data_IF_971500269745
#
_entry.id   IF_971500269745
#
_cell.length_a   1.000
_cell.length_b   1.000
_cell.length_c   1.000
_cell.angle_alpha   90.00
_cell.angle_beta   90.00
_cell.angle_gamma   90.00
#
_symmetry.space_group_name_H-M   'P 1'
#
loop_
_entity.id
_entity.type
_entity.pdbx_description
1 polymer ?
#
# COMPACT_ATOMS: atom_id res chain seq x y z
N UNK A 1 -13.63 -1.13 6.14
CA UNK A 1 -12.37 -0.66 5.67
C UNK A 1 -12.65 0.66 5.50
N UNK A 2 -11.63 1.60 5.66
CA UNK A 2 -10.57 1.35 6.01
C UNK A 2 -9.26 1.15 7.46
N UNK A 3 -9.86 0.20 8.07
CA UNK A 3 -9.57 -0.12 9.44
C UNK A 3 -8.86 -1.63 9.86
N UNK A 4 -8.42 -1.75 10.83
CA UNK A 4 -7.29 -3.49 10.53
C UNK A 4 -8.60 -4.43 11.18
N UNK A 5 -9.49 -3.56 11.83
CA UNK A 5 -10.28 -4.14 12.59
C UNK A 5 -11.82 -4.09 11.97
N UNK A 6 -12.57 -5.19 12.28
CA UNK A 6 -14.00 -5.54 11.65
C UNK A 6 -14.72 -4.93 12.44
N UNK A 7 -16.23 -4.25 12.48
CA UNK A 7 -17.20 -3.74 13.53
C UNK A 7 -17.27 -4.23 14.27
N UNK A 8 -18.18 -4.10 15.86
CA UNK A 8 -18.96 -5.45 16.44
C UNK A 8 -20.39 -5.78 15.66
N UNK A 9 -20.94 -6.84 16.14
CA UNK A 9 -21.52 -7.76 15.25
C UNK A 9 -22.99 -6.64 15.45
N UNK A 10 -22.91 -6.23 17.05
CA UNK A 10 -24.60 -5.00 17.37
C UNK A 10 -24.41 -3.87 16.31
N UNK A 11 -23.42 -3.58 15.73
CA UNK A 11 -23.55 -2.52 14.83
C UNK A 11 -24.17 -2.64 13.45
N UNK A 12 -23.83 -3.97 13.15
CA UNK A 12 -24.11 -4.01 12.03
C UNK A 12 -25.60 -4.57 11.59
N UNK A 13 -26.50 -3.36 12.35
CA UNK A 13 -28.21 -3.55 12.45
C UNK A 13 -28.54 -3.01 11.35
N UNK A 14 -27.91 -1.91 10.32
CA UNK A 14 -28.41 -0.87 9.35
C UNK A 14 -27.93 -1.39 8.13
N UNK A 15 -27.68 -2.69 7.39
CA UNK A 15 -27.03 -2.77 6.33
C UNK A 15 -27.51 -2.18 5.17
N UNK A 16 -29.47 -2.77 5.47
CA UNK A 16 -29.61 -2.37 3.79
C UNK A 16 -29.50 -0.73 3.57
N UNK A 17 -29.43 0.24 4.88
CA UNK A 17 -29.60 1.49 4.57
C UNK A 17 -28.19 1.89 3.61
N UNK A 18 -27.49 1.48 4.53
CA UNK A 18 -25.99 1.48 3.88
C UNK A 18 -25.79 0.96 2.37
N UNK A 19 -26.37 0.11 2.15
CA UNK A 19 -26.71 -0.58 1.18
C UNK A 19 -27.33 0.44 -0.25
N UNK A 20 -28.24 0.90 0.28
CA UNK A 20 -29.04 1.75 -0.61
C UNK A 20 -27.87 3.53 -0.96
N UNK A 21 -26.93 3.30 -0.33
CA UNK A 21 -26.33 4.84 -0.47
C UNK A 21 -25.03 4.95 -0.84
N UNK A 22 -24.70 3.12 -1.03
CA UNK A 22 -23.31 2.65 -1.73
C UNK A 22 -23.62 3.32 -3.27
N UNK A 23 -21.82 3.89 -3.34
CA UNK A 23 -21.12 4.27 -4.44
C UNK A 23 -20.27 3.77 -4.01
N UNK A 24 -19.28 3.60 -5.75
CA UNK A 24 -18.21 3.11 -5.71
C UNK A 24 -17.65 3.72 -6.95
N UNK A 25 -16.58 4.45 -6.90
CA UNK A 25 -15.26 5.16 -8.61
C UNK A 25 -15.05 4.42 -8.84
N UNK A 26 -15.07 3.46 -10.21
CA UNK A 26 -13.97 2.31 -10.17
C UNK A 26 -12.63 3.36 -10.66
N UNK A 27 -11.52 3.04 -10.32
CA UNK A 27 -10.64 2.86 -10.58
C UNK A 27 -9.72 2.75 -11.53
N UNK A 28 -8.39 2.57 -11.84
CA UNK A 28 -8.00 2.08 -12.73
C UNK A 28 -6.32 1.07 -12.27
N UNK A 29 -6.08 0.09 -12.87
CA UNK A 29 -5.48 -0.46 -12.12
C UNK A 29 -3.99 -0.56 -12.02
N UNK A 30 -3.08 -0.05 -10.82
CA UNK A 30 -1.45 0.03 -10.60
C UNK A 30 -1.21 -0.72 -11.97
N UNK A 31 0.20 0.23 -12.35
CA UNK A 31 0.86 -0.17 -13.40
C UNK A 31 2.03 -0.92 -12.48
N UNK A 32 2.91 -2.19 -13.14
CA UNK A 32 3.68 -2.97 -12.01
C UNK A 32 4.49 -2.51 -10.79
N UNK A 33 5.18 -1.30 -11.21
CA UNK A 33 6.16 -0.64 -10.26
C UNK A 33 4.85 0.32 -9.32
N UNK A 34 4.09 0.37 -9.20
CA UNK A 34 3.05 1.20 -8.29
C UNK A 34 2.40 0.05 -7.96
N UNK A 35 2.63 -1.38 -8.37
CA UNK A 35 1.77 -2.25 -7.69
C UNK A 35 2.76 -2.98 -6.14
N UNK A 36 4.14 -2.84 -7.27
CA UNK A 36 5.24 -2.91 -6.39
C UNK A 36 6.02 -2.45 -4.71
N UNK A 37 5.93 -1.10 -5.37
CA UNK A 37 5.88 -0.07 -4.25
C UNK A 37 5.40 -0.22 -3.21
N UNK A 38 3.65 -0.57 -3.72
CA UNK A 38 2.50 -0.75 -2.82
C UNK A 38 2.66 -1.50 -1.57
N UNK A 39 3.42 -2.87 -2.31
CA UNK A 39 2.77 -4.24 -1.51
C UNK A 39 4.38 -4.63 -0.94
N UNK A 40 5.65 -3.88 -1.51
CA UNK A 40 6.95 -4.74 -0.83
C UNK A 40 7.44 -4.02 -0.15
N UNK A 41 8.18 -4.28 0.83
CA UNK A 41 9.05 -4.05 2.42
C UNK A 41 10.05 -2.97 1.65
N UNK A 42 10.59 -2.01 2.06
CA UNK A 42 11.59 -1.73 2.05
C UNK A 42 13.31 -2.65 1.81
N UNK A 43 13.21 -3.84 2.75
CA UNK A 43 14.14 -4.49 2.17
C UNK A 43 13.85 -5.57 0.95
N UNK A 44 12.73 -5.49 0.50
CA UNK A 44 12.90 -6.16 -0.82
C UNK A 44 12.83 -4.93 -2.21
N UNK A 45 13.56 -3.69 -1.64
CA UNK A 45 13.60 -2.39 -2.93
C UNK A 45 14.88 -2.79 -3.60
N UNK A 46 15.33 -4.07 -3.83
CA UNK A 46 16.23 -4.91 -5.04
C UNK A 46 15.30 -4.90 -6.43
N UNK A 47 13.54 -5.56 -6.25
CA UNK A 47 12.67 -5.97 -7.16
C UNK A 47 12.59 -4.69 -7.93
N UNK A 48 12.49 -3.32 -7.37
CA UNK A 48 12.16 -2.19 -8.25
C UNK A 48 13.52 -1.12 -9.31
N UNK A 49 13.68 -0.92 -9.63
CA UNK A 49 14.07 0.02 -10.64
C UNK A 49 15.42 1.15 -9.84
N UNK A 50 16.34 0.64 -10.09
CA UNK A 50 17.31 1.63 -9.21
C UNK A 50 16.73 3.03 -8.85
N UNK A 51 16.02 4.05 -9.63
CA UNK A 51 15.26 4.58 -10.15
C UNK A 51 13.99 5.40 -8.42
N UNK A 52 13.64 4.21 -8.13
CA UNK A 52 12.54 3.91 -7.33
C UNK A 52 13.41 3.38 -5.70
N UNK A 53 14.20 2.73 -5.87
CA UNK A 53 14.90 2.18 -4.84
C UNK A 53 14.55 3.00 -3.12
N UNK A 54 14.71 4.46 -3.38
CA UNK A 54 15.07 5.40 -2.43
C UNK A 54 14.21 6.01 -2.14
N UNK A 55 13.01 5.58 -2.73
CA UNK A 55 11.38 5.78 -2.29
C UNK A 55 10.92 5.51 -0.70
N UNK A 56 12.28 4.09 -1.01
CA UNK A 56 11.39 3.10 0.25
C UNK A 56 12.16 3.22 1.22
N UNK A 57 13.91 3.70 0.99
CA UNK A 57 15.06 3.21 1.91
C UNK A 57 15.59 4.62 2.21
N UNK A 58 15.29 5.78 1.45
CA UNK A 58 15.61 6.38 2.32
C UNK A 58 15.15 7.63 3.11
N UNK A 59 15.96 8.28 4.49
CA UNK A 59 14.92 9.06 5.06
C UNK A 59 14.30 10.16 4.62
N UNK A 60 14.66 10.69 3.55
CA UNK A 60 14.43 12.07 2.41
C UNK A 60 13.31 11.51 1.91
N UNK A 61 12.74 10.17 1.67
CA UNK A 61 11.55 9.95 0.80
C UNK A 61 10.15 10.80 1.08
N UNK A 62 9.40 11.34 0.40
CA UNK A 62 8.54 11.66 0.88
C UNK A 62 7.66 11.02 1.42
N UNK A 63 7.91 9.42 1.09
CA UNK A 63 6.82 8.24 1.60
C UNK A 63 7.40 7.28 2.25
N UNK A 64 8.37 7.75 3.20
CA UNK A 64 9.02 6.86 3.77
C UNK A 64 8.37 6.26 5.02
N UNK A 65 7.40 7.34 5.57
CA UNK A 65 6.63 6.67 6.58
C UNK A 65 5.67 5.44 5.58
N UNK A 66 5.64 4.82 4.69
CA UNK A 66 4.93 3.18 4.29
C UNK A 66 5.65 2.56 4.55
N UNK A 67 6.74 2.72 4.82
CA UNK A 67 8.00 1.51 4.68
C UNK A 67 8.41 1.61 6.25
N UNK A 68 8.19 1.06 7.26
CA UNK A 68 8.48 1.30 8.69
C UNK A 68 9.37 0.08 8.74
N UNK A 69 10.42 0.17 9.97
CA UNK A 69 11.39 -1.03 9.89
C UNK A 69 11.01 -2.02 10.65
N UNK A 70 10.16 -2.02 11.42
CA UNK A 70 9.41 -2.72 12.53
C UNK A 70 7.81 -2.09 12.74
N UNK A 71 7.13 -3.48 12.64
CA UNK A 71 5.80 -3.32 12.94
C UNK A 71 4.96 -3.61 13.69
N UNK A 72 4.13 -3.13 14.64
CA UNK A 72 3.25 -4.37 15.57
C UNK A 72 2.32 -5.28 15.28
N UNK A 73 2.75 -6.62 15.69
CA UNK A 73 1.47 -7.27 15.38
C UNK A 73 0.56 -7.73 16.43
N UNK A 74 -0.53 -6.85 16.23
CA UNK A 74 -1.55 -7.83 17.34
C UNK A 74 -2.46 -9.30 17.34
N UNK A 75 -2.36 -9.61 18.19
CA UNK A 75 -2.63 -11.29 18.39
C UNK A 75 -4.18 -11.26 18.23
N UNK A 76 -4.77 -10.41 18.83
CA UNK A 76 -5.83 -10.11 19.31
C UNK A 76 -6.64 -11.56 19.45
N UNK A 77 -5.97 -12.18 20.66
CA UNK A 77 -6.80 -13.62 21.14
C UNK A 77 -5.88 -14.98 20.44
N UNK A 78 -5.56 -14.87 19.35
CA UNK A 78 -4.86 -15.67 18.61
C UNK A 78 -3.15 -16.56 18.96
N UNK A 79 -3.35 -17.79 18.77
CA UNK A 79 -1.87 -18.46 19.14
C UNK A 79 -0.52 -18.38 18.01
N UNK A 80 -0.77 -18.02 16.89
CA UNK A 80 -0.02 -18.08 15.79
C UNK A 80 0.05 -16.53 15.56
N UNK A 81 1.83 -16.31 15.16
CA UNK A 81 2.02 -14.63 14.92
C UNK A 81 1.26 -14.29 13.16
N UNK A 82 1.12 -15.46 12.56
CA UNK A 82 0.87 -15.02 11.22
C UNK A 82 -1.20 -15.21 11.10
N UNK A 83 -1.89 -15.65 12.11
CA UNK A 83 -3.37 -15.40 12.45
C UNK A 83 -3.32 -13.90 13.41
N UNK A 84 -2.38 -12.74 13.65
CA UNK A 84 -2.56 -12.03 13.93
C UNK A 84 -2.35 -10.69 13.18
N UNK A 85 -2.91 -9.27 13.84
CA UNK A 85 -3.45 -8.47 12.47
C UNK A 85 -1.37 -7.58 12.72
N UNK A 86 -1.23 -7.20 11.35
CA UNK A 86 -0.45 -6.61 10.99
C UNK A 86 -1.04 -4.82 11.02
N UNK A 87 -0.23 -3.98 12.00
CA UNK A 87 -0.51 -3.17 12.10
C UNK A 87 0.25 -2.32 11.31
N UNK A 88 0.04 -1.79 9.92
CA UNK A 88 0.71 -1.35 9.10
C UNK A 88 -0.13 0.19 8.47
N UNK A 89 0.80 1.23 8.59
CA UNK A 89 -0.10 2.13 8.05
C UNK A 89 -0.65 1.64 6.64
N UNK A 90 -1.54 2.83 6.06
CA UNK A 90 -1.85 2.51 4.74
C UNK A 90 -1.78 3.40 3.84
N UNK A 91 -1.30 3.21 2.48
CA UNK A 91 -0.70 4.02 1.84
C UNK A 91 -1.90 4.55 1.17
N UNK A 92 -1.05 6.41 1.33
CA UNK A 92 -1.42 7.05 0.56
C UNK A 92 -1.44 7.02 -1.10
N UNK A 93 -2.23 6.75 -1.92
CA UNK A 93 -2.06 6.62 -3.47
C UNK A 93 -1.82 8.06 -4.09
N UNK A 94 -2.25 8.75 -3.80
CA UNK A 94 -1.88 9.96 -4.05
C UNK A 94 -0.60 10.77 -3.89
N UNK A 95 -0.08 10.53 -2.21
CA UNK A 95 1.26 10.80 -2.06
C UNK A 95 2.20 9.79 -2.93
N UNK A 96 1.95 8.45 -3.14
CA UNK A 96 2.98 7.11 -3.90
C UNK A 96 2.85 7.67 -5.36
N UNK A 97 2.00 8.07 -5.72
CA UNK A 97 2.40 8.76 -7.00
C UNK A 97 2.90 10.05 -7.46
N UNK A 98 2.56 11.10 -6.54
CA UNK A 98 3.03 12.35 -6.37
C UNK A 98 4.80 11.70 -6.42
N UNK A 99 5.40 10.72 -5.87
CA UNK A 99 6.67 10.69 -5.42
C UNK A 99 7.38 9.88 -6.66
N UNK A 100 6.26 8.75 -7.32
CA UNK A 100 7.04 8.14 -8.22
C UNK A 100 7.45 8.78 -9.98
N UNK A 101 6.63 10.08 -9.96
CA UNK A 101 6.36 10.83 -11.23
C UNK A 101 7.80 11.60 -11.16
N UNK A 102 8.72 11.96 -10.27
CA UNK A 102 9.94 12.80 -10.69
C UNK A 102 11.03 11.67 -10.88
N UNK A 103 11.34 10.47 -10.69
CA UNK A 103 11.81 9.15 -10.55
C UNK A 103 11.66 8.31 -11.91
N UNK A 104 10.31 8.78 -12.08
CA UNK A 104 9.80 7.61 -13.50
C UNK A 104 10.70 8.22 -14.90
N UNK A 105 10.95 9.28 -15.36
CA UNK A 105 12.22 9.74 -16.38
C UNK A 105 13.30 9.23 -16.21
N UNK A 106 13.72 8.17 -14.81
CA UNK A 106 15.23 8.12 -14.69
C UNK A 106 15.24 6.69 -14.89
N UNK A 107 14.24 5.95 -15.83
CA UNK A 107 13.91 4.34 -15.76
C UNK A 107 15.00 4.39 -17.62
N UNK A 108 15.01 3.11 -17.37
CA UNK A 108 15.63 2.59 -18.53
C UNK A 108 14.16 2.08 -19.45
N UNK A 109 14.63 2.21 -20.98
CA UNK A 109 13.39 1.81 -21.86
C UNK A 109 13.01 0.29 -21.71
N UNK A 110 13.93 -0.23 -20.94
CA UNK A 110 12.82 -1.86 -20.73
C UNK A 110 12.56 -1.70 -19.92
N UNK A 111 12.93 -0.61 -18.67
CA UNK A 111 11.89 -0.90 -17.36
C UNK A 111 10.42 0.24 -17.63
N UNK A 112 10.45 1.05 -18.86
CA UNK A 112 9.36 1.22 -19.36
C UNK A 112 8.36 0.47 -20.16
N UNK A 113 9.18 -0.48 -21.42
CA UNK A 113 7.93 -1.46 -21.35
C UNK A 113 7.38 -2.07 -20.12
N UNK A 114 8.19 -2.75 -19.54
CA UNK A 114 7.43 -3.34 -18.50
C UNK A 114 6.79 -2.88 -17.84
N UNK A 115 6.73 -2.05 -17.22
CA UNK A 115 5.69 -0.82 -16.63
C UNK A 115 4.96 -0.42 -17.20
N UNK A 116 4.38 -1.11 -18.93
CA UNK A 116 3.16 -0.76 -19.36
C UNK A 116 2.29 -1.74 -19.32
N UNK A 117 0.98 -1.29 -19.71
CA UNK A 117 -0.01 -2.77 -20.01
C UNK A 117 0.04 -3.21 -21.27
#
# INVERSE_FOLDING_TARGET
FPFHYGPLMSDMSQLAELAAGMNFEKGAPFKPFQQLLGCLPAASSTFLPKAYRALMTSSLSPIHDFYPADFKVDMNGKRNPWEGVNLLPFIDVKRMNDAIAPCTPQLSQMEHVRNSF
#
